data_IF_698767895155
#
_entry.id   IF_698767895155
#
_cell.length_a   1.000
_cell.length_b   1.000
_cell.length_c   1.000
_cell.angle_alpha   90.00
_cell.angle_beta   90.00
_cell.angle_gamma   90.00
#
_symmetry.space_group_name_H-M   'P 1'
#
loop_
_entity.id
_entity.type
_entity.pdbx_description
1 polymer ?
#
# COMPACT_ATOMS: atom_id res chain seq x y z
N UNK A 1 -3.84 19.92 -5.38
CA UNK A 1 -2.71 19.49 -4.53
C UNK A 1 -1.38 19.55 -5.82
N UNK A 2 -0.51 20.05 -5.87
CA UNK A 2 0.46 20.34 -6.77
C UNK A 2 1.25 18.93 -6.69
N UNK A 3 2.32 18.60 -7.90
CA UNK A 3 3.60 17.75 -7.54
C UNK A 3 4.44 18.38 -6.68
N UNK A 4 4.72 19.57 -6.48
CA UNK A 4 5.72 19.89 -5.35
C UNK A 4 5.04 19.94 -4.02
N UNK A 5 4.01 19.95 -3.75
CA UNK A 5 3.29 19.84 -2.69
C UNK A 5 3.20 18.17 -2.07
N UNK A 6 3.21 17.53 -3.06
CA UNK A 6 3.08 16.02 -3.20
C UNK A 6 4.65 15.33 -2.65
N UNK A 7 5.57 15.76 -3.78
CA UNK A 7 7.06 15.39 -3.13
C UNK A 7 7.53 16.81 -1.69
N UNK A 8 7.20 17.55 -1.48
CA UNK A 8 7.53 18.09 -0.34
C UNK A 8 7.33 16.99 0.83
N UNK A 9 6.12 17.19 1.22
CA UNK A 9 5.28 16.00 1.74
C UNK A 9 6.06 14.53 2.12
N UNK A 10 6.27 14.03 0.74
CA UNK A 10 6.85 13.14 1.01
C UNK A 10 8.66 12.89 1.84
N UNK A 11 9.21 13.84 0.75
CA UNK A 11 10.55 14.31 1.75
C UNK A 11 10.30 14.10 3.38
N UNK A 12 9.17 14.71 3.75
CA UNK A 12 9.20 14.99 4.76
C UNK A 12 8.62 13.86 5.85
N UNK A 13 8.05 12.86 5.53
CA UNK A 13 7.31 11.69 5.99
C UNK A 13 8.86 10.96 6.00
N UNK A 14 9.28 10.63 4.97
CA UNK A 14 10.79 9.56 4.66
C UNK A 14 11.99 10.13 5.21
N UNK A 15 12.01 11.14 6.60
CA UNK A 15 12.76 11.72 6.61
C UNK A 15 14.28 12.11 5.51
N UNK A 16 13.76 12.94 4.24
CA UNK A 16 14.73 13.25 3.30
C UNK A 16 15.01 14.47 3.67
N UNK A 17 15.65 14.81 4.53
CA UNK A 17 16.56 16.32 4.94
C UNK A 17 16.82 16.91 3.58
N UNK A 18 17.43 16.95 2.03
CA UNK A 18 18.23 17.36 1.52
C UNK A 18 17.58 16.80 0.20
N UNK A 19 17.64 17.91 -0.94
CA UNK A 19 17.37 18.35 -2.46
C UNK A 19 18.55 17.14 -2.83
N UNK A 20 20.05 16.70 -2.10
CA UNK A 20 20.69 16.23 -2.50
C UNK A 20 20.82 14.86 -2.11
N UNK A 21 20.00 14.61 -1.31
CA UNK A 21 19.92 13.13 -0.65
C UNK A 21 18.65 12.51 -1.20
N UNK A 22 17.69 13.18 -2.03
CA UNK A 22 16.85 12.85 -2.78
C UNK A 22 17.50 12.53 -4.44
N UNK A 23 18.42 13.40 -4.51
CA UNK A 23 19.44 13.41 -6.07
C UNK A 23 19.77 11.76 -6.02
N UNK A 24 20.59 11.47 -5.12
CA UNK A 24 21.38 9.92 -4.58
C UNK A 24 20.26 9.23 -4.49
N UNK A 25 19.36 9.19 -3.82
CA UNK A 25 18.22 8.17 -3.46
C UNK A 25 17.47 7.67 -4.75
N UNK A 26 17.25 8.96 -6.00
CA UNK A 26 16.69 8.93 -6.92
C UNK A 26 17.49 8.40 -8.35
N UNK A 27 18.46 8.82 -8.53
CA UNK A 27 19.74 9.14 -9.43
C UNK A 27 19.04 10.39 -10.52
N UNK A 28 18.36 11.04 -9.78
CA UNK A 28 17.55 12.52 -10.55
C UNK A 28 18.21 13.31 -10.11
N UNK A 29 18.57 14.40 -11.24
CA UNK A 29 19.98 15.37 -11.36
C UNK A 29 19.08 16.84 -9.95
N UNK A 30 20.04 16.55 -9.21
CA UNK A 30 19.43 18.04 -8.16
C UNK A 30 19.26 19.29 -8.75
N UNK A 31 19.59 19.96 -10.17
CA UNK A 31 18.83 20.51 -10.77
C UNK A 31 17.17 20.82 -10.95
N UNK A 32 17.21 19.37 -11.37
CA UNK A 32 15.60 18.98 -12.07
C UNK A 32 14.66 18.74 -10.85
N UNK A 33 15.44 18.47 -9.50
CA UNK A 33 14.55 18.49 -8.48
C UNK A 33 14.40 19.65 -7.98
N UNK A 34 15.30 20.60 -7.94
CA UNK A 34 15.36 21.72 -7.60
C UNK A 34 14.45 23.10 -8.64
N UNK A 35 14.07 22.07 -9.83
CA UNK A 35 13.02 23.02 -10.52
C UNK A 35 11.81 22.44 -10.07
N UNK A 36 11.62 21.29 -10.36
CA UNK A 36 10.00 20.99 -9.76
C UNK A 36 9.53 21.66 -8.09
N UNK A 37 10.86 21.34 -7.07
CA UNK A 37 9.96 21.93 -6.02
C UNK A 37 10.23 23.47 -5.28
N UNK A 38 10.87 24.36 -6.91
CA UNK A 38 10.91 25.41 -6.68
C UNK A 38 9.30 26.09 -7.32
N UNK A 39 8.42 25.04 -8.19
CA UNK A 39 7.25 25.00 -8.87
C UNK A 39 7.42 26.13 -9.76
N UNK A 40 8.53 26.22 -10.46
CA UNK A 40 8.69 27.11 -11.34
C UNK A 40 7.65 27.12 -12.82
N UNK A 41 6.87 28.46 -12.94
CA UNK A 41 5.82 28.50 -13.92
C UNK A 41 6.47 27.73 -15.45
N UNK A 42 5.38 26.89 -16.17
CA UNK A 42 6.15 26.52 -17.49
C UNK A 42 6.53 25.14 -16.87
N UNK A 43 7.46 24.92 -16.13
CA UNK A 43 8.17 23.72 -16.34
C UNK A 43 7.58 22.59 -15.76
N UNK A 44 7.49 21.80 -17.28
CA UNK A 44 6.96 20.69 -17.03
C UNK A 44 7.93 19.21 -16.78
N UNK A 45 8.09 18.26 -15.60
CA UNK A 45 9.04 17.04 -15.77
C UNK A 45 8.81 16.34 -16.56
N UNK A 46 9.45 15.85 -17.01
CA UNK A 46 9.55 14.71 -17.75
C UNK A 46 8.91 13.08 -16.89
N UNK A 47 8.06 12.65 -17.69
CA UNK A 47 7.70 10.92 -17.65
C UNK A 47 8.22 10.33 -16.74
N UNK A 48 9.76 10.28 -17.59
CA UNK A 48 11.15 9.42 -16.98
C UNK A 48 11.55 9.68 -15.38
N UNK A 49 11.57 11.26 -15.16
CA UNK A 49 11.89 11.98 -14.21
C UNK A 49 11.20 11.66 -12.68
N UNK A 50 9.56 11.57 -13.09
CA UNK A 50 8.73 11.46 -12.63
C UNK A 50 8.88 9.74 -11.68
N UNK A 51 8.67 8.99 -12.76
CA UNK A 51 9.46 7.35 -12.79
C UNK A 51 10.22 7.33 -11.81
N UNK A 52 11.64 8.10 -12.19
CA UNK A 52 12.92 7.73 -11.19
C UNK A 52 12.37 8.12 -9.31
N UNK A 53 11.39 9.45 -9.29
CA UNK A 53 11.46 9.90 -8.20
C UNK A 53 9.99 9.08 -7.68
N UNK A 54 9.14 8.77 -8.09
CA UNK A 54 8.01 7.62 -7.99
C UNK A 54 8.30 6.29 -7.46
N UNK A 55 9.76 5.74 -7.86
CA UNK A 55 9.98 4.45 -7.33
C UNK A 55 10.57 4.59 -6.33
N UNK A 56 12.01 5.61 -6.42
CA UNK A 56 12.49 5.75 -5.26
C UNK A 56 11.81 5.89 -3.68
N UNK A 57 10.51 6.57 -3.96
CA UNK A 57 9.72 6.87 -2.51
C UNK A 57 8.38 6.03 -2.75
N UNK A 58 8.48 4.92 -3.44
CA UNK A 58 7.57 3.73 -3.42
C UNK A 58 6.21 4.31 -4.13
N UNK A 59 5.80 5.16 -4.83
CA UNK A 59 4.52 5.82 -5.06
C UNK A 59 4.24 5.40 -6.08
N UNK A 60 2.68 5.72 -7.24
CA UNK A 60 2.87 5.50 -8.01
C UNK A 60 3.42 7.20 -8.73
N UNK A 61 3.44 6.89 -9.98
CA UNK A 61 4.04 8.11 -10.78
C UNK A 61 2.60 9.12 -11.17
N UNK A 62 1.64 8.61 -11.00
CA UNK A 62 0.31 8.75 -11.42
C UNK A 62 -0.02 9.98 -10.51
N UNK A 63 -0.28 9.14 -8.77
CA UNK A 63 -0.46 9.81 -7.70
C UNK A 63 0.74 10.90 -7.71
N UNK A 64 2.18 10.98 -8.22
CA UNK A 64 3.04 12.09 -8.13
C UNK A 64 2.81 13.46 -8.72
N UNK A 65 1.99 12.66 -10.18
CA UNK A 65 1.61 13.86 -10.88
C UNK A 65 0.68 15.13 -10.41
N UNK A 66 -0.11 14.48 -9.60
CA UNK A 66 -1.19 14.83 -9.57
C UNK A 66 -2.60 14.43 -9.53
N UNK A 67 -2.83 13.18 -10.09
CA UNK A 67 -4.20 12.31 -10.34
C UNK A 67 -4.60 12.09 -9.10
N UNK A 68 -5.91 12.43 -8.63
CA UNK A 68 -6.85 12.13 -7.65
C UNK A 68 -7.35 10.80 -7.59
N UNK A 69 -7.64 10.19 -8.59
CA UNK A 69 -7.64 8.91 -8.62
C UNK A 69 -6.37 7.86 -8.91
N UNK A 70 -5.25 7.91 -8.48
CA UNK A 70 -4.26 6.93 -8.37
C UNK A 70 -3.81 6.92 -7.17
N UNK A 71 -3.41 5.41 -6.90
CA UNK A 71 -2.70 5.04 -5.38
C UNK A 71 -1.23 5.41 -5.02
N UNK A 72 -1.59 5.89 -3.92
CA UNK A 72 -0.42 6.37 -3.07
C UNK A 72 1.04 5.39 -3.16
N UNK A 73 0.47 4.43 -2.81
CA UNK A 73 1.54 3.08 -2.24
C UNK A 73 1.70 2.15 -3.58
N UNK A 74 2.38 2.23 -3.73
CA UNK A 74 2.95 1.14 -4.32
C UNK A 74 3.49 -0.31 -3.69
N UNK A 75 3.28 -0.95 -4.31
CA UNK A 75 3.60 -2.58 -3.76
C UNK A 75 5.08 -2.74 -4.12
N UNK A 76 5.93 -2.65 -3.50
CA UNK A 76 7.83 -3.27 -3.85
C UNK A 76 7.73 -4.25 -4.98
N UNK A 77 8.04 -3.43 -6.71
CA UNK A 77 7.79 -4.25 -7.30
C UNK A 77 9.45 -4.90 -7.48
N UNK A 78 9.60 -6.29 -7.55
CA UNK A 78 11.26 -6.76 -8.17
C UNK A 78 11.17 -5.67 -9.34
N UNK A 79 12.92 -5.53 -9.65
CA UNK A 79 13.42 -4.80 -10.58
C UNK A 79 13.11 -5.97 -11.85
N UNK A 80 11.75 -5.48 -12.81
CA UNK A 80 11.41 -5.68 -13.97
C UNK A 80 11.78 -4.83 -14.78
N UNK A 81 13.34 -5.51 -15.30
CA UNK A 81 13.62 -5.00 -16.92
C UNK A 81 12.77 -5.22 -17.54
N UNK A 82 12.69 -3.84 -18.50
CA UNK A 82 11.59 -3.99 -19.78
C UNK A 82 12.45 -3.99 -20.87
N UNK A 83 12.26 -4.78 -22.00
CA UNK A 83 11.29 -3.99 -23.14
C UNK A 83 10.28 -4.03 -23.60
N UNK A 84 9.39 -3.89 -25.12
CA UNK A 84 8.12 -3.34 -25.02
C UNK A 84 7.43 -4.41 -25.37
N UNK A 85 5.95 -4.26 -24.87
CA UNK A 85 5.18 -4.72 -26.12
C UNK A 85 3.63 -4.62 -25.36
N UNK A 86 2.72 -3.31 -25.97
CA UNK A 86 1.05 -3.96 -26.16
C UNK A 86 1.01 -5.23 -26.29
N UNK A 87 0.80 -6.29 -25.48
CA UNK A 87 0.15 -7.51 -25.23
C UNK A 87 -0.52 -7.59 -24.09
N UNK A 88 -1.91 -8.48 -24.52
CA UNK A 88 -2.89 -8.82 -24.19
C UNK A 88 -2.40 -8.69 -22.15
N UNK A 89 -3.36 -7.84 -21.69
CA UNK A 89 -3.21 -7.88 -20.14
C UNK A 89 -3.66 -9.14 -19.39
N UNK A 90 -4.27 -9.95 -19.83
CA UNK A 90 -4.68 -11.49 -19.23
C UNK A 90 -3.47 -12.58 -19.28
N UNK A 91 -2.81 -12.45 -20.55
CA UNK A 91 -1.76 -13.66 -20.71
C UNK A 91 -0.82 -13.39 -20.02
N UNK A 92 -0.21 -12.29 -19.85
CA UNK A 92 1.08 -12.07 -18.76
C UNK A 92 1.01 -11.93 -16.74
N UNK A 93 -0.34 -12.19 -16.94
CA UNK A 93 -0.62 -12.70 -15.06
C UNK A 93 -0.67 -13.78 -15.09
N UNK A 94 -1.71 -14.98 -15.84
CA UNK A 94 -1.41 -16.17 -15.62
C UNK A 94 -0.06 -16.77 -15.82
N UNK A 95 0.68 -16.43 -16.59
CA UNK A 95 2.02 -16.85 -16.98
C UNK A 95 3.21 -16.79 -15.91
N UNK A 96 3.14 -15.14 -14.89
CA UNK A 96 3.87 -15.13 -13.89
C UNK A 96 3.35 -15.75 -12.58
N UNK A 97 1.80 -15.94 -12.24
CA UNK A 97 1.06 -16.49 -11.19
C UNK A 97 2.09 -18.06 -11.40
N UNK A 98 1.79 -18.48 -12.38
CA UNK A 98 2.58 -19.75 -12.50
C UNK A 98 3.81 -19.69 -12.14
N UNK A 99 4.36 -18.49 -12.54
CA UNK A 99 6.09 -18.70 -12.20
C UNK A 99 6.47 -18.69 -10.85
N UNK A 100 5.53 -17.75 -10.23
CA UNK A 100 5.47 -17.22 -8.64
C UNK A 100 5.05 -18.77 -7.73
N UNK A 101 3.73 -19.76 -8.22
CA UNK A 101 3.67 -20.56 -7.24
C UNK A 101 4.27 -21.63 -7.58
N UNK A 102 5.72 -21.75 -8.09
CA UNK A 102 6.70 -22.59 -9.02
C UNK A 102 7.70 -22.73 -7.78
N UNK A 103 7.69 -21.51 -6.99
CA UNK A 103 8.71 -21.23 -6.11
C UNK A 103 8.93 -21.56 -4.79
N UNK A 104 7.29 -21.84 -4.53
CA UNK A 104 6.78 -21.77 -3.65
C UNK A 104 6.50 -23.23 -2.88
N UNK A 105 6.97 -23.45 -1.88
CA UNK A 105 5.95 -24.59 -1.12
C UNK A 105 4.64 -25.14 -0.99
N UNK A 106 4.63 -26.48 -0.30
CA UNK A 106 2.83 -26.20 -0.46
C UNK A 106 2.02 -25.82 0.84
N UNK A 107 2.97 -25.11 1.79
CA UNK A 107 2.46 -24.36 3.30
C UNK A 107 1.84 -23.33 2.70
N UNK A 108 3.04 -22.72 1.58
CA UNK A 108 2.94 -21.12 1.16
C UNK A 108 1.96 -21.45 -0.12
N UNK A 109 1.71 -21.82 -0.76
CA UNK A 109 0.49 -22.00 -1.88
C UNK A 109 -1.24 -22.56 -1.20
N UNK A 110 -0.67 -23.11 -0.19
CA UNK A 110 -2.45 -22.94 0.88
C UNK A 110 -2.67 -21.33 1.13
N UNK A 111 -1.92 -20.92 1.70
CA UNK A 111 -2.04 -19.79 1.93
C UNK A 111 -2.66 -18.32 0.84
N UNK A 112 -1.47 -18.78 -0.12
CA UNK A 112 -2.70 -18.06 -1.04
C UNK A 112 -3.80 -18.29 -1.93
N UNK A 113 -4.41 -20.22 -1.81
CA UNK A 113 -5.31 -20.53 -2.03
C UNK A 113 -6.39 -19.61 -0.77
N UNK A 114 -5.84 -19.25 0.43
CA UNK A 114 -7.07 -18.72 1.25
C UNK A 114 -7.22 -17.70 0.68
N UNK A 115 -6.07 -16.89 0.35
CA UNK A 115 -6.24 -14.98 -0.05
C UNK A 115 -7.06 -15.26 -1.19
N UNK A 116 -7.05 -16.24 -1.89
CA UNK A 116 -7.67 -16.50 -3.40
C UNK A 116 -8.92 -16.43 -3.09
N UNK A 117 -9.37 -17.30 -2.25
CA UNK A 117 -10.73 -17.81 -1.57
C UNK A 117 -11.33 -16.47 -0.87
N UNK A 118 -11.15 -15.66 -0.21
CA UNK A 118 -11.23 -14.27 0.56
C UNK A 118 -11.58 -13.27 -0.46
N UNK A 119 -11.17 -12.97 -1.32
CA UNK A 119 -11.00 -12.34 -2.91
C UNK A 119 -12.49 -12.73 -3.35
N UNK A 120 -12.68 -13.92 -4.19
CA UNK A 120 -13.83 -14.22 -4.61
C UNK A 120 -15.05 -14.71 -3.59
N UNK A 121 -14.59 -14.51 -2.44
CA UNK A 121 -16.01 -14.92 -1.32
C UNK A 121 -16.43 -13.29 -0.80
N UNK A 122 -15.61 -11.96 -1.57
CA UNK A 122 -15.82 -10.95 -1.08
C UNK A 122 -15.59 -10.35 0.15
N UNK A 123 -15.30 -10.77 1.07
CA UNK A 123 -15.22 -10.15 2.52
C UNK A 123 -13.30 -9.75 2.50
N UNK A 124 -13.49 -8.11 2.41
CA UNK A 124 -11.94 -7.79 2.77
C UNK A 124 -12.29 -8.08 4.48
N UNK A 125 -11.22 -7.85 5.41
CA UNK A 125 -10.75 -8.17 6.67
C UNK A 125 -11.11 -6.29 6.93
N UNK A 126 -12.06 -6.24 7.46
CA UNK A 126 -12.15 -4.97 8.31
C UNK A 126 -11.21 -4.79 9.24
N UNK A 127 -10.52 -3.72 9.65
CA UNK A 127 -9.16 -3.39 10.64
C UNK A 127 -9.52 -4.38 11.88
N UNK A 128 -8.19 -4.90 12.30
CA UNK A 128 -8.19 -5.55 13.29
C UNK A 128 -9.18 -4.84 14.52
N UNK A 129 -10.02 -5.20 15.14
CA UNK A 129 -10.67 -4.74 16.54
C UNK A 129 -11.81 -6.01 17.04
N UNK A 130 -11.01 -6.09 17.99
CA UNK A 130 -11.18 -7.56 19.36
C UNK A 130 -10.75 -8.40 18.92
N UNK A 131 -9.54 -8.76 20.21
CA UNK A 131 -9.99 -8.64 21.78
C UNK A 131 -8.76 -9.21 22.23
N UNK A 132 -9.40 -9.16 24.06
CA UNK A 132 -9.37 -10.23 24.31
C UNK A 132 -10.40 -10.54 25.77
N UNK A 133 -11.29 -11.30 25.19
CA UNK A 133 -12.01 -12.10 26.54
C UNK A 133 -12.08 -12.15 28.56
N UNK A 134 -12.66 -11.20 28.86
CA UNK A 134 -12.51 -11.78 30.31
C UNK A 134 -13.64 -12.78 30.56
N UNK A 135 -13.37 -13.77 31.25
CA UNK A 135 -14.51 -14.88 31.15
C UNK A 135 -15.38 -15.11 31.86
N UNK A 136 -16.49 -16.29 31.15
CA UNK A 136 -17.60 -16.78 32.01
C UNK A 136 -18.09 -17.04 33.01
N UNK A 137 -18.90 -16.85 33.81
CA UNK A 137 -19.62 -17.26 34.92
C UNK A 137 -21.07 -17.34 34.40
N UNK A 138 -21.39 -18.74 34.47
CA UNK A 138 -23.02 -19.25 33.81
C UNK A 138 -23.37 -19.93 35.50
N UNK A 139 -23.93 -20.24 35.91
CA UNK A 139 -24.55 -20.64 37.28
C UNK A 139 -25.96 -20.34 37.50
N UNK A 140 -26.90 -20.50 36.97
CA UNK A 140 -28.73 -20.58 37.61
C UNK A 140 -28.76 -20.74 39.16
N UNK A 141 -30.44 -20.85 39.51
CA UNK A 141 -30.93 -20.42 40.40
C UNK A 141 -31.09 -21.05 41.64
N UNK A 142 -31.40 -20.52 42.89
CA UNK A 142 -32.51 -21.54 43.40
C UNK A 142 -32.53 -21.07 45.04
N UNK A 143 -33.23 -20.56 45.74
CA UNK A 143 -33.74 -20.18 47.44
C UNK A 143 -34.29 -18.60 47.36
N UNK A 144 -35.67 -18.44 47.50
CA UNK A 144 -36.41 -19.03 48.27
C UNK A 144 -36.52 -18.74 49.75
N UNK A 145 -37.14 -17.74 50.20
CA UNK A 145 -37.34 -17.50 51.69
C UNK A 145 -37.35 -15.98 52.50
N UNK A 146 -38.60 -15.80 53.05
CA UNK A 146 -38.41 -14.61 54.04
C UNK A 146 -38.57 -12.86 53.19
N UNK A 147 -39.66 -12.25 53.12
CA UNK A 147 -40.30 -11.55 54.12
C UNK A 147 -41.63 -11.03 53.91
N UNK A 148 -43.05 -11.87 53.82
CA UNK A 148 -44.08 -11.24 54.15
C UNK A 148 -44.08 -10.28 55.63
N UNK A 149 -44.09 -9.41 55.71
CA UNK A 149 -44.77 -8.90 57.17
C UNK A 149 -44.75 -7.19 57.38
N UNK A 150 -45.63 -6.67 57.08
CA UNK A 150 -46.30 -5.91 57.98
C UNK A 150 -44.97 -3.93 57.27
N UNK A 151 -46.22 -3.08 57.29
CA UNK A 151 -47.53 -2.46 57.27
C UNK A 151 -47.74 -1.30 56.95
#
# INVERSE_FOLDING_TARGET
>A
MTITDRLSSLMRWRGIRSQRHLARLSGVPQTSIHRILADRPGYVPSTLTVGKLAYALSVSPDWLRGDESAARVRAPAIPQVRPPRSGRRGEYDEAEMKRLMATLTAAERRKIVAVVRLVAQGRLPAGVQAEPAGPPQGGAPTSAVEAARQS
#
